data_IF_456916160520
#
_entry.id   IF_456916160520
#
_cell.length_a   1.000
_cell.length_b   1.000
_cell.length_c   1.000
_cell.angle_alpha   90.00
_cell.angle_beta   90.00
_cell.angle_gamma   90.00
#
_symmetry.space_group_name_H-M   'P 1'
#
loop_
_entity.id
_entity.type
_entity.pdbx_description
1 polymer ?
#
# COMPACT_ATOMS: atom_id res chain seq x y z
N UNK A 1 19.41 6.28 5.20
CA UNK A 1 17.78 5.71 4.74
C UNK A 1 17.22 4.86 5.92
N UNK A 2 18.06 4.04 6.09
CA UNK A 2 17.77 3.08 7.11
C UNK A 2 17.24 3.29 8.49
N UNK A 3 17.36 4.26 8.83
CA UNK A 3 16.57 4.85 10.27
C UNK A 3 15.48 5.66 10.43
N UNK A 4 15.03 6.28 9.03
CA UNK A 4 13.51 6.77 8.44
C UNK A 4 12.75 5.26 8.01
N UNK A 5 13.29 4.53 7.46
CA UNK A 5 13.25 3.31 7.14
C UNK A 5 12.24 2.43 8.68
N UNK A 6 13.64 2.50 9.45
CA UNK A 6 12.94 2.02 11.05
C UNK A 6 11.72 2.57 11.64
N UNK A 7 11.47 4.21 11.18
CA UNK A 7 10.49 4.83 11.99
C UNK A 7 9.66 5.23 11.57
N UNK A 8 9.81 4.62 9.97
CA UNK A 8 8.44 4.27 9.52
C UNK A 8 7.26 2.83 9.63
N UNK A 9 8.64 2.10 9.84
CA UNK A 9 7.90 0.40 10.38
C UNK A 9 7.22 0.55 11.34
N UNK A 10 7.85 1.24 12.50
CA UNK A 10 7.18 2.10 14.05
C UNK A 10 5.68 2.56 13.56
N UNK A 11 5.73 3.43 12.86
CA UNK A 11 4.63 4.52 12.35
C UNK A 11 3.72 3.30 11.96
N UNK A 12 3.90 2.46 10.91
CA UNK A 12 2.78 1.82 10.47
C UNK A 12 2.21 0.72 11.48
N UNK A 13 2.82 -0.30 12.66
CA UNK A 13 2.66 -0.24 13.70
C UNK A 13 1.95 0.04 14.77
N UNK A 14 2.21 1.14 14.79
CA UNK A 14 1.07 2.44 15.61
C UNK A 14 -0.08 2.48 15.05
N UNK A 15 -0.35 2.84 13.76
CA UNK A 15 -1.60 3.03 12.76
C UNK A 15 -2.51 1.73 12.57
N UNK A 16 -1.63 0.42 12.73
CA UNK A 16 -1.82 -0.61 13.35
C UNK A 16 -3.08 -1.06 14.51
N UNK A 17 -2.18 -0.49 15.29
CA UNK A 17 -2.78 -0.68 16.39
C UNK A 17 -3.92 -0.18 17.03
N UNK A 18 -3.88 1.66 16.40
CA UNK A 18 -4.88 2.62 16.41
C UNK A 18 -6.49 1.95 15.31
N UNK A 19 -6.10 1.33 14.51
CA UNK A 19 -7.06 0.62 13.37
C UNK A 19 -7.35 -0.75 13.88
N UNK A 20 -6.81 -1.01 14.47
CA UNK A 20 -7.31 -2.53 14.88
C UNK A 20 -8.29 -2.04 16.39
N UNK A 21 -8.13 -0.79 17.16
CA UNK A 21 -8.90 -0.75 18.26
C UNK A 21 -10.23 0.05 17.51
N UNK A 22 -10.08 0.61 16.63
CA UNK A 22 -11.27 1.26 15.99
C UNK A 22 -12.11 0.36 15.04
N UNK A 23 -11.52 -0.70 14.76
CA UNK A 23 -12.10 -1.78 14.06
C UNK A 23 -12.65 -2.63 15.08
N UNK A 24 -12.47 -2.79 16.23
CA UNK A 24 -12.93 -4.16 17.32
C UNK A 24 -14.14 -3.09 17.54
N UNK A 25 -14.18 -1.68 18.42
CA UNK A 25 -14.82 -0.57 18.89
C UNK A 25 -16.08 -1.06 18.32
N UNK A 26 -15.97 -0.49 16.88
CA UNK A 26 -16.89 -0.87 15.41
C UNK A 26 -17.63 -2.25 15.20
N UNK A 27 -17.00 -3.32 15.92
CA UNK A 27 -17.80 -4.54 15.55
C UNK A 27 -17.30 -4.92 13.84
N UNK A 28 -16.34 -4.63 12.96
CA UNK A 28 -16.04 -4.94 11.76
C UNK A 28 -14.67 -5.75 12.20
N UNK A 29 -15.38 -6.66 10.93
CA UNK A 29 -14.46 -8.04 10.07
C UNK A 29 -13.29 -7.75 9.47
N UNK A 30 -12.64 -6.70 9.65
CA UNK A 30 -11.87 -6.20 8.96
C UNK A 30 -10.36 -6.73 10.03
N UNK A 31 -9.79 -8.21 9.78
CA UNK A 31 -9.15 -8.74 10.19
C UNK A 31 -8.20 -9.84 9.75
N UNK A 32 -7.03 -9.94 9.54
CA UNK A 32 -6.55 -11.40 9.07
C UNK A 32 -7.22 -12.25 8.47
N UNK A 33 -7.12 -12.31 6.82
CA UNK A 33 -8.07 -13.54 6.05
C UNK A 33 -9.71 -12.59 5.54
N UNK A 34 -9.21 -10.66 5.87
CA UNK A 34 -10.25 -10.03 4.96
C UNK A 34 -9.37 -10.22 3.89
N UNK A 35 -10.14 -10.26 2.69
CA UNK A 35 -9.59 -9.76 1.56
C UNK A 35 -9.97 -9.03 0.50
N UNK A 36 -11.39 -8.78 0.80
CA UNK A 36 -12.04 -8.16 -0.36
C UNK A 36 -11.31 -7.06 -1.28
N UNK A 37 -10.48 -5.70 -0.55
CA UNK A 37 -9.67 -4.87 -1.18
C UNK A 37 -8.16 -5.68 -1.60
N UNK A 38 -8.02 -7.14 -1.37
CA UNK A 38 -7.11 -7.66 -1.83
C UNK A 38 -7.25 -8.57 -3.04
N UNK A 39 -8.75 -8.70 -3.44
CA UNK A 39 -9.08 -9.37 -4.23
C UNK A 39 -9.67 -8.67 -5.70
N UNK A 40 -10.20 -7.00 -5.38
CA UNK A 40 -10.35 -6.33 -6.65
C UNK A 40 -9.05 -4.93 -6.64
N UNK A 41 -8.15 -5.88 -7.37
CA UNK A 41 -6.51 -5.26 -7.53
C UNK A 41 -5.49 -4.45 -6.20
N UNK A 42 -4.83 -3.55 -6.76
CA UNK A 42 -3.84 -3.62 -5.28
C UNK A 42 -3.37 -1.83 -5.81
N UNK A 43 -3.03 -0.91 -4.36
CA UNK A 43 -2.85 0.40 -4.05
C UNK A 43 -1.84 0.70 -5.04
N UNK A 44 -1.65 1.49 -5.31
CA UNK A 44 -0.31 2.75 -5.59
C UNK A 44 -0.36 3.73 -4.02
N UNK A 45 1.55 3.43 -3.95
CA UNK A 45 1.76 3.56 -2.44
C UNK A 45 2.96 4.35 -2.74
N UNK A 46 3.56 5.33 -1.54
CA UNK A 46 4.72 5.66 -1.55
C UNK A 46 6.23 5.26 -1.75
N UNK A 47 7.06 6.10 -1.92
CA UNK A 47 8.08 5.51 -2.24
C UNK A 47 8.57 4.98 -0.67
N UNK A 48 8.56 5.52 0.31
CA UNK A 48 8.34 5.02 1.72
C UNK A 48 8.11 3.78 2.21
N UNK A 49 6.12 3.03 1.59
CA UNK A 49 5.87 2.24 1.29
C UNK A 49 7.15 0.93 0.87
N UNK A 50 7.06 1.69 -0.27
CA UNK A 50 7.94 0.54 -1.39
C UNK A 50 9.38 -0.45 -0.71
N UNK A 51 10.35 0.80 0.01
CA UNK A 51 11.38 0.61 0.70
C UNK A 51 11.04 -0.46 2.16
N UNK A 52 10.13 0.01 2.47
CA UNK A 52 9.63 -0.98 3.99
C UNK A 52 8.89 -2.15 3.36
N UNK A 53 8.39 -2.29 2.19
CA UNK A 53 7.66 -3.32 1.77
C UNK A 53 9.57 -4.20 1.42
N UNK A 54 10.33 -4.13 0.55
CA UNK A 54 11.59 -4.74 0.02
C UNK A 54 12.80 -5.15 1.32
N UNK A 55 12.79 -3.89 1.96
CA UNK A 55 13.51 -4.21 3.45
C UNK A 55 13.12 -5.55 4.37
N UNK A 56 11.27 -5.52 4.51
CA UNK A 56 10.76 -6.41 5.07
C UNK A 56 10.88 -7.70 4.67
N UNK A 57 10.66 -8.33 3.20
CA UNK A 57 10.89 -8.83 2.47
C UNK A 57 12.28 -9.79 2.77
N UNK A 58 12.96 -9.11 3.48
CA UNK A 58 14.01 -10.44 3.45
C UNK A 58 13.98 -11.20 4.74
N UNK A 59 12.89 -10.87 6.26
CA UNK A 59 12.34 -11.23 6.43
C UNK A 59 11.41 -12.53 6.56
N UNK A 60 10.90 -12.27 5.42
CA UNK A 60 9.99 -13.48 4.78
C UNK A 60 10.25 -14.49 4.41
N UNK A 61 10.31 -15.74 4.44
CA UNK A 61 10.77 -17.19 4.23
C UNK A 61 10.72 -17.53 3.15
N UNK A 62 11.74 -17.56 2.33
CA UNK A 62 12.42 -17.75 0.91
C UNK A 62 11.22 -18.55 0.14
N UNK A 63 10.62 -18.96 0.07
CA UNK A 63 9.19 -20.04 -0.49
C UNK A 63 7.98 -19.18 -0.72
N UNK A 64 7.79 -18.50 0.56
CA UNK A 64 6.80 -17.15 0.42
C UNK A 64 7.08 -16.09 -0.55
N UNK A 65 8.37 -15.66 -0.14
CA UNK A 65 9.30 -14.32 -0.59
C UNK A 65 9.67 -14.74 -2.21
N UNK A 66 9.77 -15.83 -2.89
CA UNK A 66 9.61 -16.29 -4.04
C UNK A 66 8.46 -16.13 -5.01
N UNK A 67 7.41 -16.60 -4.13
CA UNK A 67 5.81 -17.14 -5.00
C UNK A 67 5.26 -15.66 -4.97
N UNK A 68 5.46 -14.19 -3.86
CA UNK A 68 5.43 -13.48 -4.26
C UNK A 68 5.65 -12.04 -4.92
N UNK A 69 7.38 -12.41 -5.26
CA UNK A 69 8.02 -11.80 -5.98
C UNK A 69 7.64 -12.39 -7.47
N UNK A 70 7.66 -13.57 -7.75
CA UNK A 70 6.91 -14.32 -8.91
C UNK A 70 5.27 -13.30 -9.47
N UNK A 71 4.42 -13.66 -8.23
CA UNK A 71 3.08 -13.20 -8.86
C UNK A 71 3.26 -11.24 -9.30
N UNK A 72 4.00 -11.04 -8.51
CA UNK A 72 4.21 -9.32 -8.61
C UNK A 72 5.23 -9.26 -10.09
N UNK A 73 6.44 -9.72 -10.56
CA UNK A 73 6.99 -9.84 -11.91
C UNK A 73 5.72 -10.26 -13.17
N UNK A 74 4.60 -11.05 -12.63
CA UNK A 74 3.72 -11.72 -13.51
C UNK A 74 2.95 -10.44 -14.06
N UNK A 75 1.80 -9.49 -13.10
CA UNK A 75 1.33 -8.50 -12.64
C UNK A 75 2.07 -7.26 -13.71
N UNK A 76 3.58 -6.76 -13.34
CA UNK A 76 3.86 -5.60 -14.18
C UNK A 76 4.24 -6.28 -15.42
N UNK A 77 4.38 -7.79 -16.06
CA UNK A 77 4.69 -8.15 -17.38
C UNK A 77 3.26 -7.75 -17.97
N UNK A 78 2.09 -7.60 -17.45
CA UNK A 78 0.92 -7.62 -18.00
C UNK A 78 0.50 -6.05 -17.89
N UNK A 79 0.96 -5.38 -17.64
CA UNK A 79 1.37 -3.84 -16.94
C UNK A 79 1.69 -3.71 -17.94
N UNK A 80 3.34 -3.38 -18.15
CA UNK A 80 3.72 -3.44 -19.19
C UNK A 80 3.36 -3.74 -20.62
N UNK A 81 2.87 -4.50 -21.02
CA UNK A 81 2.23 -5.20 -22.06
C UNK A 81 0.91 -4.47 -22.45
N UNK A 82 0.25 -3.44 -21.61
CA UNK A 82 -0.88 -2.56 -21.42
C UNK A 82 -0.40 -1.51 -21.97
N UNK A 83 1.07 -0.85 -21.47
CA UNK A 83 1.47 0.36 -21.55
C UNK A 83 1.22 1.29 -20.58
N UNK A 84 0.73 0.50 -19.75
CA UNK A 84 0.59 1.13 -18.40
C UNK A 84 1.67 1.41 -17.08
N UNK A 85 2.79 0.88 -17.39
CA UNK A 85 3.97 1.03 -16.23
C UNK A 85 4.79 0.61 -17.30
N UNK A 86 5.99 1.37 -16.66
CA UNK A 86 7.69 0.94 -17.11
C UNK A 86 8.41 0.29 -16.11
N UNK A 87 8.81 -0.82 -16.26
CA UNK A 87 9.74 -1.11 -15.15
C UNK A 87 11.32 -0.11 -15.01
N UNK A 88 11.46 0.37 -16.54
CA UNK A 88 12.78 1.45 -16.11
C UNK A 88 12.68 2.80 -16.11
N UNK A 89 11.06 2.79 -15.52
CA UNK A 89 10.38 4.21 -14.76
C UNK A 89 9.14 3.88 -13.90
N UNK A 90 9.30 3.11 -12.85
CA UNK A 90 8.57 2.73 -12.25
C UNK A 90 7.77 3.97 -11.02
N UNK A 91 7.81 5.33 -11.23
CA UNK A 91 7.50 6.04 -10.85
C UNK A 91 5.61 6.77 -11.38
N UNK A 92 5.09 6.91 -10.69
CA UNK A 92 3.96 7.14 -11.07
C UNK A 92 4.03 9.06 -11.15
N UNK A 93 4.30 9.42 -12.21
CA UNK A 93 4.06 10.55 -12.44
C UNK A 93 3.09 11.73 -12.95
N UNK A 94 1.67 10.95 -13.31
CA UNK A 94 1.09 11.77 -13.81
C UNK A 94 -0.32 11.61 -12.98
N UNK A 95 -1.27 12.25 -13.16
CA UNK A 95 -2.84 11.86 -12.70
C UNK A 95 -3.19 10.47 -13.79
N UNK A 96 -3.52 10.71 -14.99
CA UNK A 96 -3.34 9.76 -15.91
C UNK A 96 -2.70 8.54 -15.90
N UNK A 97 -1.48 8.47 -15.87
CA UNK A 97 -0.74 7.00 -15.22
C UNK A 97 -1.08 6.34 -13.71
N UNK A 98 -1.83 7.26 -13.21
CA UNK A 98 -2.60 6.36 -11.94
C UNK A 98 -3.91 5.89 -12.38
N UNK A 99 -4.48 6.60 -12.68
CA UNK A 99 -5.67 6.02 -13.10
C UNK A 99 -5.44 4.75 -14.74
N UNK A 100 -4.50 5.32 -15.17
CA UNK A 100 -4.64 4.20 -15.55
C UNK A 100 -4.22 3.02 -15.21
N UNK A 101 -3.01 2.53 -14.36
CA UNK A 101 -3.04 2.01 -13.56
C UNK A 101 -4.07 0.95 -12.45
N UNK A 102 -4.89 1.76 -11.85
CA UNK A 102 -5.95 1.67 -11.41
C UNK A 102 -7.34 0.85 -12.18
N UNK A 103 -7.32 1.52 -13.52
CA UNK A 103 -8.43 0.49 -14.69
C UNK A 103 -7.59 -0.84 -14.95
N UNK A 104 -6.77 -1.10 -15.07
CA UNK A 104 -5.91 -2.17 -15.52
C UNK A 104 -5.86 -3.08 -14.39
N UNK A 105 -5.44 -2.39 -12.76
CA UNK A 105 -5.04 -3.58 -11.78
C UNK A 105 -6.57 -3.87 -11.18
N UNK A 106 -7.52 -3.27 -11.39
CA UNK A 106 -8.74 -3.45 -10.96
C UNK A 106 -9.29 -5.81 -11.06
N UNK A 107 -8.80 -5.49 -12.01
CA UNK A 107 -9.42 -7.33 -12.23
C UNK A 107 -8.11 -8.11 -11.33
N UNK A 108 -7.01 -7.53 -11.38
CA UNK A 108 -5.67 -8.34 -10.42
C UNK A 108 -6.03 -8.53 -9.21
N UNK A 109 -5.79 -9.75 -8.63
CA UNK A 109 -5.67 -9.92 -7.55
C UNK A 109 -4.40 -9.31 -6.91
N UNK A 110 -4.22 -8.80 -5.77
CA UNK A 110 -2.70 -7.91 -5.08
C UNK A 110 -2.25 -9.45 -4.87
N UNK A 111 -0.58 -9.12 -5.52
CA UNK A 111 0.38 -10.54 -5.59
C UNK A 111 0.68 -10.99 -4.14
N UNK A 112 0.53 -10.33 -3.02
CA UNK A 112 0.63 -11.17 -1.79
C UNK A 112 -0.44 -11.65 -0.84
N UNK A 113 -1.66 -12.03 -1.46
CA UNK A 113 -2.89 -12.69 -1.45
C UNK A 113 -2.63 -13.67 -1.81
N UNK A 114 -2.59 -14.75 -0.85
CA UNK A 114 -2.67 -16.77 -1.23
C UNK A 114 -4.16 -16.50 -1.64
N UNK A 115 -4.22 -18.28 -1.60
CA UNK A 115 -5.30 -18.98 -2.49
C UNK A 115 -6.73 -18.76 -1.50
N UNK A 116 -6.32 -18.81 -0.17
CA UNK A 116 -6.74 -18.97 1.07
C UNK A 116 -7.02 -17.52 1.57
N UNK A 117 -7.38 -16.28 0.77
CA UNK A 117 -7.47 -15.33 1.19
C UNK A 117 -7.06 -14.49 2.19
N UNK A 118 -5.62 -14.92 2.56
CA UNK A 118 -4.59 -14.79 3.57
C UNK A 118 -3.60 -13.76 2.56
N UNK A 119 -2.90 -12.59 3.60
CA UNK A 119 -1.89 -11.71 3.17
C UNK A 119 -0.66 -12.41 3.52
N UNK A 120 0.42 -12.67 2.59
CA UNK A 120 1.90 -13.80 2.63
C UNK A 120 2.62 -12.34 3.60
N UNK A 121 2.22 -11.02 3.49
CA UNK A 121 3.23 -9.72 4.31
C UNK A 121 2.19 -9.56 5.12
N UNK A 122 1.23 -9.81 5.53
CA UNK A 122 0.27 -9.09 6.80
C UNK A 122 0.58 -8.11 7.42
N UNK A 123 2.07 -8.31 8.26
CA UNK A 123 2.95 -7.09 9.32
C UNK A 123 3.37 -6.17 8.43
N UNK A 124 3.83 -6.36 7.23
CA UNK A 124 4.64 -5.62 6.18
C UNK A 124 3.78 -4.84 4.83
N UNK A 125 1.95 -5.00 5.74
CA UNK A 125 1.46 -4.29 4.24
C UNK A 125 1.72 -2.77 4.39
N UNK A 126 1.71 -2.19 3.22
CA UNK A 126 1.85 -0.64 3.21
C UNK A 126 0.90 0.40 4.07
N UNK A 127 0.69 1.88 4.06
CA UNK A 127 0.06 2.22 5.41
C UNK A 127 -1.03 2.45 4.01
N UNK A 128 -1.40 2.54 3.11
CA UNK A 128 -2.55 2.43 2.46
C UNK A 128 -3.32 1.10 2.74
N UNK A 129 -2.79 0.08 3.20
CA UNK A 129 -3.55 -1.56 3.58
C UNK A 129 -3.80 -1.12 4.90
N UNK A 130 -3.56 -0.55 5.55
CA UNK A 130 -3.67 -0.06 6.99
C UNK A 130 -4.48 0.62 7.40
N UNK A 131 -5.45 1.55 6.68
CA UNK A 131 -6.38 2.97 6.68
C UNK A 131 -7.18 2.61 5.54
N UNK A 132 -7.23 1.84 4.87
CA UNK A 132 -8.26 1.41 3.31
C UNK A 132 -9.61 1.11 4.20
N UNK A 133 -9.69 -0.04 5.04
CA UNK A 133 -10.99 -0.21 5.40
C UNK A 133 -12.34 0.44 5.85
N UNK A 134 -12.18 0.87 7.10
CA UNK A 134 -13.37 1.53 7.14
C UNK A 134 -13.35 2.82 7.08
N UNK A 135 -12.22 3.32 6.91
CA UNK A 135 -11.92 4.60 7.06
C UNK A 135 -11.63 5.43 6.23
N UNK A 136 -12.14 4.72 5.01
CA UNK A 136 -12.64 5.73 2.98
C UNK A 136 -13.84 5.52 3.01
N UNK A 137 -14.19 6.57 3.68
CA UNK A 137 -15.38 7.02 3.33
C UNK A 137 -15.57 8.11 2.78
N UNK A 138 -15.37 9.21 1.42
CA UNK A 138 -15.75 10.51 0.66
C UNK A 138 -15.08 10.29 -0.63
N UNK A 139 -15.02 11.02 -1.26
CA UNK A 139 -14.26 11.75 -2.57
C UNK A 139 -12.46 11.19 -2.32
N UNK A 140 -11.97 10.55 -2.92
CA UNK A 140 -11.03 10.33 -2.61
C UNK A 140 -10.37 10.33 -4.05
N UNK A 141 -9.51 11.00 -5.09
CA UNK A 141 -9.34 11.00 -6.30
C UNK A 141 -10.41 10.71 -7.74
N UNK A 142 -11.79 11.39 -7.84
CA UNK A 142 -12.56 11.62 -8.96
C UNK A 142 -14.04 10.47 -8.32
N UNK A 143 -13.38 9.65 -7.58
CA UNK A 143 -14.42 8.24 -7.38
C UNK A 143 -14.99 8.38 -5.86
N UNK A 144 -16.02 8.22 -5.32
CA UNK A 144 -16.82 8.32 -4.21
C UNK A 144 -16.44 6.90 -3.54
N UNK A 145 -14.93 6.67 -2.54
CA UNK A 145 -15.27 5.62 -2.25
C UNK A 145 -15.85 5.24 -1.51
N UNK A 146 -17.74 4.10 -1.32
CA UNK A 146 -17.96 3.56 -0.49
C UNK A 146 -17.03 2.88 0.12
N UNK A 147 -16.92 3.08 1.60
CA UNK A 147 -15.99 1.74 1.93
C UNK A 147 -16.13 0.64 1.45
N UNK A 148 -14.70 -0.31 2.25
CA UNK A 148 -15.36 -1.50 2.06
C UNK A 148 -16.31 -2.67 2.63
N UNK A 149 -16.83 -3.16 1.18
CA UNK A 149 -18.09 -3.94 1.16
C UNK A 149 -18.64 -4.81 2.73
N UNK A 150 -17.54 -5.33 3.36
CA UNK A 150 -17.88 -6.08 4.42
C UNK A 150 -18.00 -4.97 5.62
N UNK A 151 -17.71 -3.30 5.64
CA UNK A 151 -18.44 -2.63 6.40
C UNK A 151 -19.90 -2.32 6.14
N UNK A 152 -20.60 -2.89 7.74
CA UNK A 152 -22.13 -3.08 7.21
C UNK A 152 -22.26 -1.56 8.58
N UNK A 153 -21.25 -0.80 9.33
CA UNK A 153 -21.31 -0.03 10.34
C UNK A 153 -20.42 1.20 9.98
N UNK A 154 -20.50 2.40 10.22
CA UNK A 154 -19.82 3.55 10.89
C UNK A 154 -18.69 3.77 11.59
N UNK A 155 -17.71 3.84 11.44
CA UNK A 155 -16.69 4.00 12.81
C UNK A 155 -16.78 5.43 12.49
N UNK A 156 -17.06 6.53 14.03
CA UNK A 156 -17.27 7.92 14.21
C UNK A 156 -15.63 8.07 13.56
N UNK A 157 -15.93 9.83 12.95
CA UNK A 157 -14.64 10.02 12.88
C UNK A 157 -13.75 10.29 13.85
N UNK A 158 -13.83 10.41 15.27
CA UNK A 158 -13.34 10.41 16.27
C UNK A 158 -12.26 9.01 16.57
N UNK A 159 -12.52 8.33 16.17
CA UNK A 159 -11.81 6.52 15.59
C UNK A 159 -11.47 6.64 14.68
N UNK A 160 -11.38 7.70 13.81
CA UNK A 160 -10.26 7.52 12.79
C UNK A 160 -9.28 7.50 12.99
N UNK A 161 -8.11 6.48 12.71
CA UNK A 161 -6.60 6.67 12.90
C UNK A 161 -6.10 7.11 11.55
N UNK A 162 -6.78 7.56 10.45
CA UNK A 162 -6.23 8.09 9.62
C UNK A 162 -6.37 9.69 9.62
N UNK A 163 -6.72 10.09 10.54
CA UNK A 163 -6.07 11.77 10.94
C UNK A 163 -5.63 11.82 11.81
N UNK A 164 -5.20 10.95 12.37
CA UNK A 164 -3.85 11.69 13.61
C UNK A 164 -2.29 11.13 13.17
N UNK A 165 -2.13 10.59 12.04
CA UNK A 165 -1.32 9.42 11.27
C UNK A 165 -0.52 10.08 9.86
N UNK A 166 -1.16 10.97 9.03
CA UNK A 166 -0.95 11.64 7.99
C UNK A 166 0.31 12.72 8.08
N UNK A 167 0.35 13.36 8.94
CA UNK A 167 1.14 14.48 9.31
C UNK A 167 2.52 13.45 9.90
N UNK A 168 2.58 12.51 10.69
CA UNK A 168 3.81 11.98 11.23
C UNK A 168 4.45 11.20 9.16
N UNK A 169 3.96 10.64 8.44
CA UNK A 169 4.14 10.21 7.24
C UNK A 169 4.58 10.77 6.46
N UNK A 170 3.88 12.60 6.45
CA UNK A 170 4.44 13.60 5.77
C UNK A 170 5.87 13.74 6.30
N UNK A 171 6.12 13.92 7.51
CA UNK A 171 7.25 13.95 8.10
C UNK A 171 8.07 13.40 7.41
N UNK A 172 8.26 11.93 7.77
CA UNK A 172 8.96 11.40 7.23
C UNK A 172 9.19 11.48 5.73
N UNK A 173 8.22 11.15 5.10
CA UNK A 173 8.54 11.47 3.96
C UNK A 173 9.25 12.62 3.18
N UNK A 174 8.98 13.74 4.04
CA UNK A 174 9.69 15.23 3.53
C UNK A 174 11.07 14.97 4.43
N UNK A 175 11.38 14.14 5.04
CA UNK A 175 12.96 13.85 5.53
C UNK A 175 13.86 12.48 4.70
N UNK A 176 12.59 11.47 4.31
CA UNK A 176 13.40 10.75 3.03
C UNK A 176 14.00 11.31 1.93
N UNK A 177 13.09 12.38 1.44
CA UNK A 177 13.43 13.22 0.16
C UNK A 177 14.31 13.96 0.11
N UNK A 178 14.41 14.70 1.29
CA UNK A 178 15.54 15.37 2.00
C UNK A 178 17.03 15.13 1.77
N UNK A 179 16.87 13.98 2.39
CA UNK A 179 17.92 12.91 2.38
C UNK A 179 18.37 12.57 0.83
N UNK A 180 17.56 12.25 0.26
CA UNK A 180 17.93 11.87 -1.15
C UNK A 180 18.06 12.95 -2.66
N UNK A 181 18.17 14.39 -1.74
CA UNK A 181 18.46 15.27 -2.50
C UNK A 181 17.37 16.17 -3.50
N UNK A 182 15.98 15.16 -3.29
CA UNK A 182 15.08 15.64 -3.86
C UNK A 182 13.65 16.12 -3.74
N UNK A 183 13.35 16.12 -4.26
CA UNK A 183 11.73 16.96 -4.26
C UNK A 183 10.56 15.77 -4.46
N UNK A 184 9.94 15.64 -3.95
CA UNK A 184 8.63 15.14 -3.56
C UNK A 184 7.94 15.61 -4.74
N UNK A 185 7.19 15.07 -5.61
CA UNK A 185 6.00 15.42 -6.61
C UNK A 185 5.19 14.77 -6.48
N UNK A 186 4.59 14.23 -6.16
CA UNK A 186 3.15 13.89 -5.56
C UNK A 186 2.94 12.63 -4.84
N UNK A 187 1.79 12.49 -4.09
CA UNK A 187 1.20 11.97 -2.87
C UNK A 187 1.82 10.17 -2.64
N UNK A 188 1.70 10.13 -4.06
CA UNK A 188 2.10 8.22 -4.74
C UNK A 188 2.82 8.30 -5.44
N UNK A 189 3.63 7.19 -5.40
CA UNK A 189 5.20 7.14 -6.32
C UNK A 189 5.22 5.89 -7.16
N UNK A 190 4.42 5.14 -6.30
CA UNK A 190 4.49 3.42 -7.21
C UNK A 190 3.71 2.84 -7.10
N UNK A 191 3.24 1.37 -6.99
CA UNK A 191 2.18 0.50 -7.04
C UNK A 191 3.21 -1.04 -6.27
N UNK A 192 1.97 -1.53 -5.74
CA UNK A 192 2.76 -2.63 -4.92
C UNK A 192 3.43 -3.83 -5.41
N UNK A 193 3.13 -4.23 -6.67
CA UNK A 193 4.03 -5.37 -7.42
C UNK A 193 5.26 -4.76 -7.67
N UNK A 194 5.50 -3.09 -7.61
CA UNK A 194 7.13 -2.97 -8.16
C UNK A 194 7.51 -2.85 -7.26
N UNK A 195 7.13 -2.32 -5.79
CA UNK A 195 7.76 -2.23 -5.01
C UNK A 195 8.48 -3.87 -3.88
N UNK A 196 7.47 -4.83 -4.65
CA UNK A 196 8.00 -6.34 -4.35
C UNK A 196 9.30 -6.79 -5.17
N UNK A 197 9.19 -6.57 -6.55
CA UNK A 197 9.79 -6.80 -7.45
C UNK A 197 11.18 -6.41 -7.63
N UNK A 198 11.11 -4.89 -7.79
CA UNK A 198 11.89 -4.09 -7.84
C UNK A 198 13.04 -3.38 -6.81
N UNK A 199 13.97 -3.29 -7.42
CA UNK A 199 14.92 -2.48 -6.24
C UNK A 199 14.36 -0.53 -6.56
N UNK A 200 13.69 0.16 -5.56
CA UNK A 200 13.15 1.02 -5.78
C UNK A 200 14.55 2.59 -5.29
N UNK A 201 15.28 1.77 -4.72
CA UNK A 201 16.25 2.96 -4.04
C UNK A 201 17.14 3.87 -4.99
N UNK A 202 17.27 3.56 -6.26
CA UNK A 202 17.44 4.56 -6.97
C UNK A 202 16.51 5.60 -7.52
N UNK A 203 15.89 5.13 -7.22
CA UNK A 203 14.44 6.34 -7.24
C UNK A 203 14.08 7.46 -6.52
N UNK A 204 14.92 6.83 -4.99
CA UNK A 204 15.03 8.20 -4.33
C UNK A 204 15.49 9.56 -4.81
#
# INVERSE_FOLDING_TARGET
MKKIVKNYSTFLQLTSEQFNEAAQKSRVSCLRGCHECCSSGFFDITLLDALHIRDSLKKVPAPIRKRVVDRANEQLDILEKKGAFARKDPLLKTLASIDSISRRSAKMRCPALDDNGSCLIYEFRPHICRIFGPTVRGPRRAVRLEGCGYFKRDIPEADFAILSNYRDEEVLLKAMFTRAGRKRVREVDTIIPAAIALDLEEWL
#
